data_IF_315598707451
#
_entry.id   IF_315598707451
#
_cell.length_a   1.000
_cell.length_b   1.000
_cell.length_c   1.000
_cell.angle_alpha   90.00
_cell.angle_beta   90.00
_cell.angle_gamma   90.00
#
_symmetry.space_group_name_H-M   'P 1'
#
loop_
_entity.id
_entity.type
_entity.pdbx_description
1 polymer ?
#
# COMPACT_ATOMS: atom_id res chain seq x y z
N UNK A 1 9.40 -20.44 -23.05
CA UNK A 1 9.89 -20.86 -22.08
C UNK A 1 10.22 -18.98 -22.60
N UNK A 2 9.99 -18.18 -21.58
CA UNK A 2 9.83 -16.89 -21.40
C UNK A 2 9.71 -16.19 -19.85
N UNK A 3 11.63 -15.88 -19.97
CA UNK A 3 12.09 -15.28 -19.05
C UNK A 3 13.49 -16.15 -19.01
N UNK A 4 14.43 -14.69 -19.63
CA UNK A 4 15.68 -15.06 -20.11
C UNK A 4 16.79 -14.30 -19.12
N UNK A 5 16.26 -13.62 -17.93
CA UNK A 5 16.79 -13.22 -16.60
C UNK A 5 17.37 -11.87 -17.23
N UNK A 6 17.18 -11.08 -18.43
CA UNK A 6 17.68 -9.90 -18.91
C UNK A 6 16.74 -8.85 -18.28
N UNK A 7 15.88 -9.05 -18.16
CA UNK A 7 14.90 -8.36 -16.94
C UNK A 7 15.59 -7.97 -15.94
N UNK A 8 16.14 -8.61 -15.05
CA UNK A 8 17.02 -8.76 -13.59
C UNK A 8 18.37 -7.59 -13.86
N UNK A 9 18.77 -7.95 -15.31
CA UNK A 9 19.92 -7.27 -15.30
C UNK A 9 19.88 -6.03 -16.13
N UNK A 10 18.59 -5.48 -16.21
CA UNK A 10 18.09 -4.12 -16.46
C UNK A 10 17.52 -3.26 -15.25
N UNK A 11 17.11 -3.88 -14.81
CA UNK A 11 16.62 -3.13 -13.14
C UNK A 11 17.58 -3.43 -12.10
N UNK A 12 19.03 -3.85 -12.13
CA UNK A 12 20.08 -4.18 -11.66
C UNK A 12 20.88 -3.14 -11.86
N UNK A 13 21.14 -2.82 -13.47
CA UNK A 13 21.80 -1.52 -14.15
C UNK A 13 21.30 -0.24 -13.92
N UNK A 14 19.69 -0.23 -13.66
CA UNK A 14 19.44 1.13 -13.88
C UNK A 14 19.28 1.03 -11.66
N UNK A 15 19.93 0.65 -10.91
CA UNK A 15 20.49 1.09 -9.57
C UNK A 15 20.08 2.80 -9.48
N UNK A 16 19.07 3.21 -9.01
CA UNK A 16 18.67 4.25 -8.45
C UNK A 16 18.73 5.58 -8.84
N UNK A 17 18.42 5.79 -10.36
CA UNK A 17 17.99 7.15 -10.11
C UNK A 17 16.68 7.29 -9.98
N UNK A 18 16.09 8.03 -8.83
CA UNK A 18 15.29 8.57 -8.43
C UNK A 18 14.47 9.00 -9.70
N UNK A 19 14.51 8.88 -10.77
CA UNK A 19 13.44 9.79 -11.88
C UNK A 19 13.61 8.77 -12.99
N UNK A 20 13.52 7.16 -13.09
CA UNK A 20 13.51 6.76 -14.05
C UNK A 20 12.11 6.17 -14.32
N UNK A 21 11.34 6.69 -15.26
CA UNK A 21 9.66 6.12 -15.26
C UNK A 21 10.45 4.61 -16.34
N UNK A 22 10.00 3.73 -15.74
CA UNK A 22 9.80 2.27 -16.23
C UNK A 22 8.24 2.03 -16.95
N UNK A 23 8.30 1.74 -18.10
CA UNK A 23 6.52 1.43 -18.71
C UNK A 23 6.67 -0.44 -18.60
N UNK A 24 5.48 -1.20 -18.27
CA UNK A 24 5.35 -2.73 -18.01
C UNK A 24 3.72 -2.99 -19.26
N UNK A 25 4.30 -3.75 -20.15
CA UNK A 25 2.91 -3.97 -21.16
C UNK A 25 2.98 -5.59 -21.02
N UNK A 26 1.88 -6.09 -21.62
CA UNK A 26 1.59 -7.72 -21.85
C UNK A 26 1.70 -7.90 -20.61
N UNK A 27 1.27 -7.40 -19.47
CA UNK A 27 0.77 -8.10 -17.89
C UNK A 27 -0.94 -8.23 -18.10
N UNK A 28 -1.58 -9.90 -17.64
CA UNK A 28 -2.36 -10.26 -17.93
C UNK A 28 -2.82 -10.88 -16.63
N UNK A 29 -4.06 -10.39 -16.35
CA UNK A 29 -4.64 -11.50 -14.96
C UNK A 29 -3.56 -10.95 -14.09
N UNK A 30 -3.27 -12.12 -13.02
CA UNK A 30 -2.80 -12.17 -12.03
C UNK A 30 -1.46 -12.02 -12.30
N UNK A 31 -0.42 -11.81 -12.89
CA UNK A 31 0.68 -11.42 -13.34
C UNK A 31 1.52 -10.50 -12.66
N UNK A 32 0.77 -9.39 -12.72
CA UNK A 32 1.12 -8.11 -12.11
C UNK A 32 1.22 -8.12 -10.58
N UNK A 33 0.81 -9.20 -9.49
CA UNK A 33 0.60 -9.54 -8.47
C UNK A 33 1.97 -10.12 -8.58
N UNK A 34 2.65 -10.96 -9.14
CA UNK A 34 3.80 -11.92 -9.33
C UNK A 34 4.96 -10.95 -9.71
N UNK A 35 4.90 -10.06 -10.56
CA UNK A 35 5.81 -9.03 -10.73
C UNK A 35 6.07 -7.84 -9.14
N UNK A 36 4.91 -7.30 -8.46
CA UNK A 36 4.75 -6.74 -7.47
C UNK A 36 5.40 -7.64 -6.61
N UNK A 37 5.36 -8.68 -6.14
CA UNK A 37 6.02 -9.78 -5.08
C UNK A 37 7.64 -9.98 -5.37
N UNK A 38 7.70 -9.73 -7.03
CA UNK A 38 9.14 -10.12 -7.10
C UNK A 38 10.06 -8.76 -6.59
N UNK A 39 9.53 -7.93 -7.16
CA UNK A 39 10.18 -6.67 -6.24
C UNK A 39 10.62 -6.22 -5.49
N UNK A 40 9.03 -6.48 -4.53
CA UNK A 40 9.30 -6.39 -3.04
C UNK A 40 10.06 -7.44 -2.73
N UNK A 41 10.41 -8.58 -2.61
CA UNK A 41 11.27 -9.44 -1.88
C UNK A 41 12.79 -8.93 -2.39
N UNK A 42 13.26 -8.80 -3.71
CA UNK A 42 14.64 -8.21 -4.01
C UNK A 42 14.78 -6.61 -3.94
N UNK A 43 13.55 -5.59 -3.77
CA UNK A 43 14.68 -4.41 -3.51
C UNK A 43 14.29 -4.04 -2.07
N UNK A 44 13.31 -4.82 -1.24
CA UNK A 44 13.12 -4.13 0.59
C UNK A 44 12.61 -3.01 0.52
N UNK A 45 12.02 -2.40 -0.35
CA UNK A 45 11.63 -1.06 -0.63
C UNK A 45 9.76 -0.88 -0.47
N UNK A 46 9.94 -0.05 0.45
CA UNK A 46 8.03 0.37 0.75
C UNK A 46 7.25 0.67 -0.54
N UNK A 47 6.51 -0.35 -0.94
CA UNK A 47 6.27 -0.23 -2.56
C UNK A 47 4.02 0.64 -2.03
N UNK A 48 4.13 1.77 -3.22
CA UNK A 48 2.71 2.34 -3.08
C UNK A 48 2.48 1.82 -4.29
N UNK A 49 0.97 1.51 -4.59
CA UNK A 49 0.45 0.82 -5.77
C UNK A 49 -0.64 1.41 -6.26
N UNK A 50 -0.95 2.93 -7.11
CA UNK A 50 -2.22 3.18 -6.94
C UNK A 50 -2.75 2.54 -8.05
N UNK A 51 -4.35 2.14 -8.14
CA UNK A 51 -4.85 1.23 -9.16
C UNK A 51 -5.93 2.73 -9.45
N UNK A 52 -6.54 2.16 -10.91
CA UNK A 52 -7.49 3.28 -11.64
C UNK A 52 -8.69 3.23 -10.38
N UNK A 53 -9.07 2.52 -9.76
CA UNK A 53 -10.38 2.41 -9.05
C UNK A 53 -10.42 0.96 -8.00
N UNK A 54 -11.20 1.33 -7.25
CA UNK A 54 -11.48 0.31 -5.91
C UNK A 54 -11.63 -0.83 -6.42
N UNK A 55 -12.35 -1.72 -7.47
CA UNK A 55 -12.29 -3.27 -7.74
C UNK A 55 -11.27 -3.77 -7.85
N UNK A 56 -10.03 -2.86 -8.72
CA UNK A 56 -8.90 -3.38 -9.37
C UNK A 56 -7.83 -3.19 -8.22
N UNK A 57 -7.91 -2.45 -7.58
CA UNK A 57 -7.11 -2.17 -5.99
C UNK A 57 -7.86 -3.09 -5.42
N UNK A 58 -8.70 -3.92 -5.18
CA UNK A 58 -9.62 -5.15 -4.14
C UNK A 58 -8.91 -6.51 -5.02
N UNK A 59 -8.74 -6.30 -6.40
CA UNK A 59 -8.23 -7.45 -7.03
C UNK A 59 -6.49 -7.80 -6.61
N UNK A 60 -6.43 -6.65 -7.08
CA UNK A 60 -4.94 -7.15 -6.66
C UNK A 60 -4.78 -7.02 -5.63
N UNK A 61 -5.37 -6.59 -4.07
CA UNK A 61 -4.56 -7.06 -2.76
C UNK A 61 -4.96 -8.59 -2.48
N UNK A 62 -6.14 -9.07 -3.30
CA UNK A 62 -6.50 -10.61 -2.88
C UNK A 62 -5.17 -10.76 -3.74
N UNK A 63 -4.94 -10.91 -4.57
CA UNK A 63 -4.07 -11.39 -5.52
C UNK A 63 -2.52 -11.66 -4.40
N UNK A 64 -2.32 -10.16 -4.11
CA UNK A 64 -1.23 -9.98 -3.28
C UNK A 64 -1.09 -10.71 -1.66
N UNK A 65 -2.18 -11.14 -1.77
CA UNK A 65 -2.31 -11.69 -0.01
C UNK A 65 -1.99 -13.13 -0.13
N UNK A 66 -2.89 -13.73 -1.29
CA UNK A 66 -2.32 -15.18 -1.77
C UNK A 66 -1.16 -16.12 -2.11
N UNK A 67 0.48 -14.35 -2.30
CA UNK A 67 1.50 -14.76 -2.63
C UNK A 67 2.92 -13.84 -1.23
N UNK A 68 1.82 -13.29 -0.49
CA UNK A 68 2.55 -12.59 0.40
C UNK A 68 1.95 -12.90 1.85
N UNK A 69 2.58 -12.96 3.01
CA UNK A 69 1.95 -12.81 4.38
C UNK A 69 0.96 -11.16 4.55
N UNK A 70 -0.20 -11.26 5.61
CA UNK A 70 -0.48 -9.97 5.78
C UNK A 70 0.17 -9.08 6.21
N UNK A 71 0.87 -9.47 6.90
CA UNK A 71 1.82 -8.26 7.92
C UNK A 71 2.29 -7.24 6.86
N UNK A 72 2.77 -7.68 5.38
CA UNK A 72 3.15 -6.94 4.82
C UNK A 72 2.12 -6.04 3.70
N UNK A 73 1.15 -6.29 3.61
CA UNK A 73 0.41 -5.63 3.14
C UNK A 73 -0.80 -5.01 3.17
N UNK A 74 -0.77 -3.78 2.77
CA UNK A 74 -2.25 -2.61 3.69
C UNK A 74 -2.61 -1.84 2.15
N UNK A 75 -3.99 -2.35 2.81
CA UNK A 75 -5.11 -1.17 1.67
C UNK A 75 -5.21 -0.26 2.07
N UNK A 76 -5.45 0.81 1.20
CA UNK A 76 -5.70 2.73 1.65
C UNK A 76 -6.95 2.51 0.74
N UNK A 77 -8.03 2.78 1.73
CA UNK A 77 -10.05 3.05 1.24
C UNK A 77 -9.83 4.65 1.16
N UNK A 78 -10.79 4.86 0.45
CA UNK A 78 -11.74 6.46 0.52
C UNK A 78 -12.15 6.32 1.91
N UNK A 79 -12.10 7.60 2.26
CA UNK A 79 -12.88 7.44 4.14
C UNK A 79 -14.84 7.58 3.49
N UNK A 80 -14.91 8.01 2.79
CA UNK A 80 -16.02 8.60 2.34
C UNK A 80 -17.52 8.02 2.59
N UNK A 81 -18.67 8.49 3.11
CA UNK A 81 -20.07 8.41 3.00
C UNK A 81 -20.61 9.46 2.33
N UNK A 82 -21.25 8.54 1.06
CA UNK A 82 -22.06 9.01 0.33
C UNK A 82 -23.16 9.72 1.11
N UNK A 83 -23.80 11.14 0.76
CA UNK A 83 -25.33 11.51 1.45
C UNK A 83 -26.00 10.41 0.71
N UNK A 84 -27.18 10.05 1.55
CA UNK A 84 -28.59 9.26 0.79
C UNK A 84 -28.10 7.86 0.47
N UNK A 85 -26.94 7.43 1.23
CA UNK A 85 -26.53 5.62 0.60
C UNK A 85 -26.16 5.57 2.32
N UNK A 86 -27.45 4.25 2.58
CA UNK A 86 -27.05 3.75 3.83
C UNK A 86 -25.81 3.05 3.61
N UNK A 87 -24.46 2.90 3.49
CA UNK A 87 -23.04 2.20 3.23
C UNK A 87 -22.92 2.23 5.02
N UNK A 88 -22.79 0.77 5.41
CA UNK A 88 -22.53 0.69 7.71
C UNK A 88 -21.09 0.58 7.39
N UNK A 89 -20.08 1.00 6.63
CA UNK A 89 -18.98 1.03 6.41
C UNK A 89 -17.64 2.18 6.77
N UNK A 90 -18.27 3.48 6.67
CA UNK A 90 -17.29 4.07 7.57
C UNK A 90 -16.62 4.40 8.22
N UNK A 91 -16.69 3.32 9.54
CA UNK A 91 -16.26 3.18 10.68
C UNK A 91 -14.87 2.52 9.84
N UNK A 92 -15.00 1.33 9.36
CA UNK A 92 -13.70 0.14 8.71
C UNK A 92 -12.78 1.10 7.92
N UNK A 93 -13.52 1.97 7.14
CA UNK A 93 -12.28 2.60 6.41
C UNK A 93 -11.92 3.50 7.04
N UNK A 94 -11.83 4.09 7.78
CA UNK A 94 -11.35 5.06 9.00
C UNK A 94 -10.18 4.67 9.40
N UNK A 95 -10.38 3.74 9.85
CA UNK A 95 -9.87 2.55 10.72
C UNK A 95 -8.63 2.21 10.11
N UNK A 96 -8.68 1.38 8.61
CA UNK A 96 -8.48 0.94 8.02
C UNK A 96 -7.30 1.97 7.34
N UNK A 97 -7.58 3.08 6.79
CA UNK A 97 -6.61 4.31 7.15
C UNK A 97 -5.68 4.55 7.95
N UNK A 98 -6.64 5.03 8.85
CA UNK A 98 -5.60 5.14 10.37
C UNK A 98 -4.31 4.36 10.73
N UNK A 99 -4.74 2.64 10.63
CA UNK A 99 -3.86 1.86 10.95
C UNK A 99 -2.81 1.82 9.68
N UNK A 100 -2.57 2.17 8.31
CA UNK A 100 -2.04 2.24 7.17
C UNK A 100 -1.10 3.59 7.76
N UNK A 101 -1.69 5.08 8.19
CA UNK A 101 -1.00 5.87 8.16
C UNK A 101 0.26 5.94 9.26
N UNK A 102 -0.36 4.94 10.24
CA UNK A 102 0.49 4.92 11.58
C UNK A 102 1.57 3.84 11.53
N UNK A 103 0.95 2.73 10.62
CA UNK A 103 2.45 1.69 10.01
C UNK A 103 3.28 2.43 9.26
N UNK A 104 2.90 3.40 8.29
CA UNK A 104 3.89 4.27 7.40
C UNK A 104 4.31 5.22 8.30
N UNK A 105 4.04 6.27 9.26
CA UNK A 105 4.85 7.02 9.95
C UNK A 105 5.95 6.59 10.79
N UNK A 106 5.77 5.05 10.43
CA UNK A 106 7.10 4.22 11.23
C UNK A 106 8.34 4.21 10.45
N UNK A 107 9.55 4.50 10.95
CA UNK A 107 10.17 4.30 9.96
C UNK A 107 11.44 3.50 9.49
N UNK A 108 11.07 2.07 10.12
CA UNK A 108 11.29 0.80 9.84
C UNK A 108 10.00 0.22 9.22
N UNK A 109 9.04 0.93 8.72
CA UNK A 109 8.11 -0.19 8.02
C UNK A 109 8.47 -0.56 6.62
N UNK A 110 8.35 -1.64 6.13
CA UNK A 110 8.90 -2.70 4.89
C UNK A 110 7.49 -3.01 4.86
N UNK A 111 6.88 -2.87 3.70
CA UNK A 111 5.33 -3.25 3.37
C UNK A 111 4.63 -2.51 1.85
N UNK A 112 3.80 -3.64 1.25
CA UNK A 112 3.06 -2.60 0.36
C UNK A 112 1.99 -1.94 0.48
N UNK A 113 1.58 -1.39 -0.33
CA UNK A 113 0.40 -0.40 0.19
C UNK A 113 -0.98 -0.38 -0.95
N UNK A 114 -1.73 -1.18 -1.56
CA UNK A 114 -2.65 -1.04 -2.40
C UNK A 114 -3.51 -0.01 -2.33
N UNK A 115 -3.99 0.70 -3.19
CA UNK A 115 -4.51 2.48 -3.22
C UNK A 115 -5.20 2.31 -4.81
N UNK A 116 -5.80 3.23 -4.41
CA UNK A 116 -6.70 3.67 -5.94
C UNK A 116 -6.79 5.75 -5.97
N UNK A 117 -6.74 5.83 -7.34
CA UNK A 117 -6.15 7.42 -7.37
C UNK A 117 -7.40 8.30 -6.26
N UNK A 118 -8.87 7.94 -6.47
CA UNK A 118 -9.92 8.86 -5.46
C UNK A 118 -9.91 8.49 -3.99
N UNK A 119 -8.93 7.26 -3.57
CA UNK A 119 -8.29 7.89 -1.80
C UNK A 119 -7.32 7.67 -1.72
N UNK A 120 -6.15 8.44 -2.57
CA UNK A 120 -5.24 9.54 -2.76
C UNK A 120 -5.50 10.97 -2.66
N UNK A 121 -6.50 11.10 -3.35
CA UNK A 121 -6.98 12.22 -3.63
C UNK A 121 -7.63 12.79 -2.29
N UNK A 122 -8.19 12.63 -1.23
CA UNK A 122 -8.56 12.55 -0.11
C UNK A 122 -7.02 12.83 1.14
N UNK A 123 -7.53 14.65 1.40
CA UNK A 123 -6.22 15.07 2.35
C UNK A 123 -5.91 14.53 3.43
N UNK A 124 -5.24 14.21 3.88
CA UNK A 124 -4.55 13.21 5.35
C UNK A 124 -4.05 14.15 6.53
N UNK A 125 -4.29 13.71 7.13
CA UNK A 125 -3.47 14.48 8.42
C UNK A 125 -1.79 14.39 8.62
N UNK A 126 -1.08 15.18 8.57
CA UNK A 126 0.26 15.52 8.46
C UNK A 126 1.07 14.50 9.53
N UNK A 127 2.33 14.29 9.43
CA UNK A 127 2.85 13.33 9.98
C UNK A 127 3.07 14.25 11.52
N UNK A 128 3.22 15.29 11.26
CA UNK A 128 3.45 16.14 12.79
C UNK A 128 1.90 16.00 13.56
N UNK A 129 0.70 16.17 13.02
CA UNK A 129 -0.93 16.33 13.68
C UNK A 129 -0.76 14.54 14.42
N UNK A 130 -0.25 13.33 13.31
CA UNK A 130 -0.69 12.25 13.98
C UNK A 130 0.07 12.12 15.27
N UNK A 131 1.71 12.72 15.30
CA UNK A 131 2.67 12.54 16.11
C UNK A 131 1.80 12.62 17.89
N UNK A 132 1.49 14.41 17.41
CA UNK A 132 0.57 15.19 18.44
C UNK A 132 -0.66 14.11 19.17
N UNK A 133 -1.46 13.51 17.97
CA UNK A 133 -2.32 13.19 18.53
C UNK A 133 -3.15 11.79 19.03
N UNK A 134 -1.39 11.35 19.15
CA UNK A 134 -1.83 9.68 19.39
C UNK A 134 -0.91 9.79 20.15
N UNK A 135 -1.62 8.83 21.69
CA UNK A 135 -1.92 8.47 22.94
C UNK A 135 -0.62 7.11 22.81
N UNK A 136 0.15 7.41 23.28
CA UNK A 136 0.98 5.67 24.00
C UNK A 136 1.11 5.51 25.08
N UNK A 137 0.16 4.52 25.41
CA UNK A 137 -0.15 3.69 26.43
C UNK A 137 0.65 2.17 26.70
N UNK A 138 1.57 2.30 27.97
CA UNK A 138 2.14 0.95 28.66
C UNK A 138 2.11 0.29 29.67
N UNK A 139 2.33 -1.06 29.50
CA UNK A 139 1.77 -1.75 30.75
C UNK A 139 2.51 -0.70 32.10
N UNK A 140 1.40 -0.58 33.11
CA UNK A 140 2.50 0.11 34.23
C UNK A 140 2.42 1.44 34.52
N UNK A 141 1.66 2.30 33.52
CA UNK A 141 1.20 4.02 33.07
C UNK A 141 0.15 3.56 34.21
N UNK A 142 -0.29 4.90 35.32
CA UNK A 142 -0.68 5.17 35.43
C UNK A 142 -2.07 6.19 34.73
N UNK A 143 -3.00 6.12 34.31
CA UNK A 143 -4.28 7.07 33.59
C UNK A 143 -4.84 7.45 34.88
N UNK A 144 -5.05 8.59 34.62
CA UNK A 144 -6.13 9.88 35.43
C UNK A 144 -7.22 10.00 34.89
#
# INVERSE_FOLDING_TARGET
MWWNGKFWNELQKKQVNFNTNVFFSGLRGSSFAFLVNDIFQNTSCNLVIVCNDKEKAAYLLNDLQTLLPEKHIKYFPESYKVPYKEEKTSNASVQERAETLSLLSKENYSGIVVTYAAALAEKVASKTSLNKNTLIIKKGEKLS
#
